data_IF_526888372967
#
_entry.id   IF_526888372967
#
_cell.length_a   1.000
_cell.length_b   1.000
_cell.length_c   1.000
_cell.angle_alpha   90.00
_cell.angle_beta   90.00
_cell.angle_gamma   90.00
#
_symmetry.space_group_name_H-M   'P 1'
#
loop_
_entity.id
_entity.type
_entity.pdbx_description
1 polymer ?
#
# COMPACT_ATOMS: atom_id res chain seq x y z
N UNK A 1 -14.06 1.81 15.70
CA UNK A 1 -15.08 1.29 14.52
C UNK A 1 -14.57 1.13 13.22
N UNK A 2 -14.07 -0.17 12.95
CA UNK A 2 -13.99 0.00 11.11
C UNK A 2 -13.30 -1.28 10.75
N UNK A 3 -12.00 -1.32 11.51
CA UNK A 3 -10.18 -2.00 10.69
C UNK A 3 -10.74 -3.44 10.27
N UNK A 4 -11.94 -4.14 10.31
CA UNK A 4 -12.23 -5.50 9.69
C UNK A 4 -12.60 -5.32 8.40
N UNK A 5 -13.50 -4.11 7.92
CA UNK A 5 -13.93 -3.98 6.32
C UNK A 5 -13.01 -4.48 5.52
N UNK A 6 -12.39 -3.96 5.93
CA UNK A 6 -11.32 -4.02 4.44
C UNK A 6 -10.86 -5.36 4.23
N UNK A 7 -10.54 -5.97 5.15
CA UNK A 7 -9.69 -7.53 4.96
C UNK A 7 -11.28 -8.09 4.04
N UNK A 8 -12.46 -7.69 4.52
CA UNK A 8 -13.21 -8.68 3.33
C UNK A 8 -13.75 -8.10 2.32
N UNK A 9 -13.65 -6.64 1.88
CA UNK A 9 -13.46 -6.12 0.55
C UNK A 9 -12.39 -6.88 0.13
N UNK A 10 -11.07 -6.78 0.63
CA UNK A 10 -9.87 -7.66 0.06
C UNK A 10 -10.16 -9.39 0.27
N UNK A 11 -10.55 -9.92 0.54
CA UNK A 11 -11.12 -11.35 0.38
C UNK A 11 -12.30 -11.67 -0.24
N UNK A 12 -13.38 -10.78 -0.66
CA UNK A 12 -14.42 -10.97 -1.08
C UNK A 12 -13.73 -10.99 -2.81
N UNK A 13 -15.30 -11.96 -3.47
CA UNK A 13 -14.84 -12.07 -4.75
C UNK A 13 -14.78 -10.98 -5.88
N UNK A 14 -14.28 -9.99 -5.32
CA UNK A 14 -14.42 -8.52 -6.45
C UNK A 14 -13.25 -8.51 -7.37
N UNK A 15 -13.29 -8.08 -8.51
CA UNK A 15 -12.35 -7.91 -9.01
C UNK A 15 -10.71 -7.30 -8.95
N UNK A 16 -10.12 -7.85 -9.36
CA UNK A 16 -9.00 -7.47 -8.73
C UNK A 16 -8.41 -5.92 -9.33
N UNK A 17 -8.80 -5.74 -10.38
CA UNK A 17 -9.32 -4.11 -10.68
C UNK A 17 -9.41 -3.35 -8.96
N UNK A 18 -11.11 -3.53 -8.69
CA UNK A 18 -11.72 -3.12 -7.68
C UNK A 18 -11.18 -2.78 -6.56
N UNK A 19 -9.94 -3.73 -6.12
CA UNK A 19 -9.69 -4.26 -5.07
C UNK A 19 -8.15 -3.37 -5.26
N UNK A 20 -7.47 -3.25 -6.60
CA UNK A 20 -6.61 -2.56 -6.28
C UNK A 20 -6.70 -0.70 -6.50
N UNK A 21 -7.33 0.05 -7.30
CA UNK A 21 -8.37 1.13 -7.02
C UNK A 21 -8.75 1.16 -5.67
N UNK A 22 -9.27 0.71 -4.89
CA UNK A 22 -9.45 0.30 -3.17
C UNK A 22 -8.32 0.66 -2.42
N UNK A 23 -7.36 0.39 -2.46
CA UNK A 23 -6.14 -0.16 -2.24
C UNK A 23 -5.29 1.13 -2.60
N UNK A 24 -5.26 1.89 -3.83
CA UNK A 24 -4.96 3.09 -4.09
C UNK A 24 -5.71 4.51 -3.59
N UNK A 25 -7.04 4.20 -3.87
CA UNK A 25 -7.46 5.34 -2.89
C UNK A 25 -8.10 5.87 -2.11
N UNK A 26 -8.33 4.81 -0.96
CA UNK A 26 -8.22 4.42 0.88
C UNK A 26 -7.01 4.43 1.13
N UNK A 27 -6.55 2.94 0.93
CA UNK A 27 -5.46 2.60 2.10
C UNK A 27 -4.10 3.28 1.90
N UNK A 28 -3.29 3.52 0.69
CA UNK A 28 -2.75 4.52 0.35
C UNK A 28 -2.53 5.63 0.66
N UNK A 29 -3.61 6.71 1.05
CA UNK A 29 -3.41 8.09 1.13
C UNK A 29 -3.60 7.74 2.91
N UNK A 30 -4.42 7.07 3.46
CA UNK A 30 -4.24 6.60 4.85
C UNK A 30 -2.89 5.89 5.25
N UNK A 31 -2.05 4.90 4.79
CA UNK A 31 -0.98 4.51 5.31
C UNK A 31 0.04 5.76 4.50
N UNK A 32 -0.18 6.49 3.90
CA UNK A 32 1.21 7.76 4.23
C UNK A 32 0.63 9.28 4.86
N UNK A 33 -0.85 9.17 5.31
CA UNK A 33 -0.76 9.88 6.16
C UNK A 33 -0.16 10.46 7.47
N UNK A 34 -0.01 9.20 8.10
CA UNK A 34 0.72 9.22 8.83
C UNK A 34 2.29 9.07 8.91
N UNK A 35 2.90 8.97 7.44
CA UNK A 35 3.96 9.74 7.76
C UNK A 35 4.10 11.03 7.49
N UNK A 36 3.06 12.27 7.07
CA UNK A 36 3.54 13.29 6.67
C UNK A 36 3.42 13.75 8.04
N UNK A 37 3.42 13.50 8.84
CA UNK A 37 3.28 13.91 10.60
C UNK A 37 4.42 13.20 11.01
N UNK A 38 4.89 12.48 11.17
CA UNK A 38 5.94 12.07 11.51
C UNK A 38 7.29 11.77 10.60
N UNK A 39 8.23 12.23 11.06
CA UNK A 39 9.81 12.50 10.31
C UNK A 39 10.04 11.19 9.71
N UNK A 40 10.19 11.43 7.79
CA UNK A 40 9.88 10.43 6.94
C UNK A 40 11.35 9.39 7.32
N UNK A 41 11.49 8.26 8.00
CA UNK A 41 12.61 7.53 8.79
C UNK A 41 12.29 6.43 7.59
N UNK A 42 13.46 6.21 7.36
CA UNK A 42 13.59 4.49 6.27
C UNK A 42 12.97 3.54 7.03
N UNK A 43 13.11 3.80 8.33
CA UNK A 43 12.70 2.14 9.04
C UNK A 43 11.27 2.18 9.03
N UNK A 44 9.88 3.38 9.16
CA UNK A 44 8.55 3.63 8.67
C UNK A 44 8.55 3.06 7.16
N UNK A 45 8.98 3.68 5.94
CA UNK A 45 8.86 3.03 4.55
C UNK A 45 9.08 1.63 4.35
N UNK A 46 10.32 1.17 5.50
CA UNK A 46 10.06 -0.26 5.42
C UNK A 46 9.25 -0.86 6.25
N UNK A 47 8.43 -0.65 7.25
CA UNK A 47 7.18 -1.26 7.94
C UNK A 47 6.07 -0.72 6.91
N UNK A 48 5.78 0.29 6.21
CA UNK A 48 4.66 0.66 5.58
C UNK A 48 4.87 -0.81 3.42
N UNK A 49 6.22 -0.99 3.62
CA UNK A 49 6.42 -1.83 2.29
C UNK A 49 6.01 -3.37 2.99
N UNK A 50 6.52 -3.35 4.21
CA UNK A 50 5.76 -4.89 4.76
C UNK A 50 4.35 -5.36 4.89
N UNK A 51 3.64 -4.19 5.29
CA UNK A 51 2.48 -3.99 5.75
C UNK A 51 1.95 -3.96 4.37
N UNK A 52 2.19 -3.29 2.96
CA UNK A 52 1.51 -3.33 1.58
C UNK A 52 1.89 -4.47 1.28
N UNK A 53 2.68 -5.35 1.46
CA UNK A 53 3.33 -6.80 0.87
C UNK A 53 2.38 -7.85 1.68
N UNK A 54 1.78 -7.44 2.76
CA UNK A 54 0.94 -8.78 3.54
C UNK A 54 -0.78 -8.27 2.83
N UNK A 55 -1.09 -7.28 2.68
CA UNK A 55 -2.73 -6.68 2.08
C UNK A 55 -2.52 -7.26 0.46
N UNK A 56 -1.33 -6.81 -0.15
CA UNK A 56 -1.11 -7.44 -1.55
C UNK A 56 -1.50 -9.70 -1.71
N UNK A 57 -1.25 -10.19 -0.95
CA UNK A 57 -1.41 -11.21 -0.40
C UNK A 57 -2.50 -11.60 -0.24
N UNK A 58 -3.27 -10.88 1.01
CA UNK A 58 -4.47 -11.11 1.15
C UNK A 58 -5.82 -10.67 -0.07
N UNK A 59 -5.20 -9.78 -1.09
CA UNK A 59 -5.74 -9.56 -1.90
C UNK A 59 -6.48 -10.67 -3.26
N UNK A 60 -4.87 -11.05 -3.30
CA UNK A 60 -5.17 -12.46 -4.09
C UNK A 60 -5.38 -14.24 -3.67
N UNK A 61 -5.58 -13.69 -2.30
CA UNK A 61 -5.60 -15.33 -1.29
C UNK A 61 -4.58 -16.27 -1.49
N UNK A 62 -3.08 -15.37 -1.65
CA UNK A 62 -1.92 -16.02 -1.71
C UNK A 62 -1.48 -16.33 -0.04
N UNK A 63 -1.24 -17.37 0.00
CA UNK A 63 -0.34 -17.87 1.53
C UNK A 63 1.24 -17.51 1.13
N UNK A 64 2.13 -17.62 2.95
CA UNK A 64 3.32 -17.89 2.57
C UNK A 64 3.97 -18.61 2.01
N UNK A 65 2.91 -19.78 1.82
CA UNK A 65 3.65 -20.92 1.88
C UNK A 65 3.82 -21.25 0.46
N UNK A 66 3.24 -20.82 -0.38
CA UNK A 66 3.32 -20.49 -2.12
C UNK A 66 4.36 -19.97 -2.42
N UNK A 67 5.19 -19.70 -1.73
CA UNK A 67 6.28 -18.76 -1.88
C UNK A 67 6.38 -18.10 -3.28
N UNK A 68 5.47 -17.23 -3.65
CA UNK A 68 5.39 -16.99 -4.72
C UNK A 68 6.44 -15.69 -4.45
N UNK A 69 6.97 -15.44 -5.85
CA UNK A 69 7.82 -13.95 -5.48
C UNK A 69 7.33 -12.93 -5.21
N UNK A 70 7.80 -11.59 -4.80
CA UNK A 70 7.12 -10.84 -4.46
C UNK A 70 6.89 -9.57 -5.68
N UNK A 71 7.98 -9.92 -6.66
CA UNK A 71 7.81 -8.95 -8.22
C UNK A 71 6.42 -9.91 -8.72
N UNK A 72 5.94 -10.82 -8.90
CA UNK A 72 4.47 -11.79 -9.69
C UNK A 72 3.80 -11.17 -8.37
N UNK A 73 3.75 -10.87 -7.33
CA UNK A 73 2.38 -10.71 -6.46
C UNK A 73 2.00 -9.24 -7.20
N UNK A 74 3.12 -8.41 -7.32
CA UNK A 74 2.88 -7.01 -7.75
C UNK A 74 2.79 -7.34 -8.93
N UNK A 75 2.97 -7.72 -10.22
CA UNK A 75 2.37 -8.07 -11.16
C UNK A 75 0.98 -8.17 -11.62
N UNK A 76 0.52 -8.99 -10.49
CA UNK A 76 -0.60 -9.06 -10.69
C UNK A 76 -1.69 -7.83 -9.91
N UNK A 77 -1.62 -7.71 -8.82
CA UNK A 77 -1.95 -6.60 -8.16
C UNK A 77 -1.97 -5.42 -8.91
N UNK A 78 -0.77 -5.05 -9.47
CA UNK A 78 -0.63 -3.31 -10.12
C UNK A 78 -0.84 -2.65 -9.45
N UNK A 79 -0.62 -2.91 -8.03
CA UNK A 79 -0.50 -1.22 -7.10
C UNK A 79 0.58 -0.56 -7.08
N UNK A 80 0.54 0.93 -6.57
CA UNK A 80 1.35 1.37 -6.80
C UNK A 80 2.84 1.26 -5.84
N UNK A 81 3.94 1.31 -5.48
CA UNK A 81 4.94 1.18 -4.13
C UNK A 81 4.96 2.19 -3.41
N UNK A 82 4.26 2.13 -2.25
CA UNK A 82 4.35 2.82 -1.39
C UNK A 82 5.72 3.67 -1.22
N UNK A 83 6.71 3.39 -1.49
CA UNK A 83 8.08 4.69 -1.41
C UNK A 83 8.06 5.34 -2.18
N UNK A 84 7.55 4.64 -3.29
CA UNK A 84 7.25 5.73 -4.97
C UNK A 84 6.28 6.84 -4.25
N UNK A 85 5.30 6.60 -3.75
CA UNK A 85 4.39 7.20 -3.02
C UNK A 85 4.80 8.43 -2.26
N UNK A 86 5.65 7.75 -1.42
CA UNK A 86 6.24 8.28 -0.01
C UNK A 86 6.78 9.51 -1.02
N UNK A 87 7.91 8.83 -1.56
CA UNK A 87 8.75 10.11 -2.20
C UNK A 87 8.07 11.35 -3.16
N UNK A 88 7.46 11.12 -4.15
CA UNK A 88 6.61 11.89 -4.72
C UNK A 88 5.92 13.20 -3.72
N UNK A 89 5.11 12.25 -2.65
CA UNK A 89 4.57 13.40 -1.52
C UNK A 89 5.71 14.35 -1.11
N UNK A 90 7.30 14.02 -0.51
CA UNK A 90 8.03 14.54 -0.06
C UNK A 90 8.61 15.51 -1.07
N UNK A 91 8.36 15.02 -2.63
CA UNK A 91 8.77 15.96 -3.25
C UNK A 91 7.99 17.46 -3.89
N UNK A 92 6.82 17.21 -3.80
CA UNK A 92 5.59 17.85 -3.69
C UNK A 92 5.81 19.08 -2.40
N UNK A 93 6.13 18.16 -1.01
CA UNK A 93 6.13 18.76 -0.60
C UNK A 93 7.19 19.95 0.07
N UNK A 94 8.65 19.35 -0.39
CA UNK A 94 9.54 20.26 -1.01
C UNK A 94 9.46 21.33 -1.70
N UNK A 95 8.17 21.06 -2.55
CA UNK A 95 7.91 22.38 -4.20
C UNK A 95 7.16 23.30 -3.20
N UNK A 96 6.21 22.70 -2.33
CA UNK A 96 5.49 23.95 -1.54
C UNK A 96 6.08 24.42 -0.71
N UNK A 97 7.06 24.56 -0.04
CA UNK A 97 8.25 25.17 1.08
C UNK A 97 9.21 25.87 0.14
N UNK A 98 9.44 25.11 -0.86
CA UNK A 98 10.50 26.79 -1.47
C UNK A 98 9.47 27.59 -2.96
N UNK A 99 8.40 27.43 -2.51
CA UNK A 99 7.95 28.71 -3.18
C UNK A 99 7.21 30.07 -2.01
#
# INVERSE_FOLDING_TARGET
>A
MGSGKLRDIFSSKIPQCLKTKVFEQCVLPVMTYGTETWSLTMGLIRRLRVTQRAMERAMLGISLRDQIRNVEIRRRTRVTDIAQRVAKLKWQWAGHIAR
#
